data_IF_746902807285
#
_entry.id   IF_746902807285
#
_cell.length_a   1.000
_cell.length_b   1.000
_cell.length_c   1.000
_cell.angle_alpha   90.00
_cell.angle_beta   90.00
_cell.angle_gamma   90.00
#
_symmetry.space_group_name_H-M   'P 1'
#
loop_
_entity.id
_entity.type
_entity.pdbx_description
1 polymer ?
#
# COMPACT_ATOMS: atom_id res chain seq x y z
N UNK A 1 -34.85 5.41 -12.16
CA UNK A 1 -33.90 5.65 -11.06
C UNK A 1 -34.70 4.38 -10.27
N UNK A 2 -33.44 3.08 -9.86
CA UNK A 2 -33.85 2.22 -9.17
C UNK A 2 -33.97 3.03 -7.85
N UNK A 3 -34.98 2.91 -6.36
CA UNK A 3 -34.62 3.21 -5.35
C UNK A 3 -33.63 2.28 -4.27
N UNK A 4 -32.61 2.83 -3.97
CA UNK A 4 -31.54 1.87 -3.38
C UNK A 4 -32.20 1.85 -1.90
N UNK A 5 -32.88 -0.09 -2.13
CA UNK A 5 -33.71 -0.37 -0.95
C UNK A 5 -32.45 -0.70 0.11
N UNK A 6 -33.37 0.32 1.40
CA UNK A 6 -32.60 0.22 2.21
C UNK A 6 -32.19 -1.48 2.67
N UNK A 7 -31.09 -1.42 3.15
CA UNK A 7 -30.71 -2.87 3.54
C UNK A 7 -30.02 -2.85 5.06
N UNK A 8 -30.27 -3.94 5.80
CA UNK A 8 -29.48 -4.24 7.36
C UNK A 8 -28.15 -4.05 6.93
N UNK A 9 -27.35 -3.22 7.67
CA UNK A 9 -26.02 -3.02 7.35
C UNK A 9 -25.24 -4.75 7.95
N UNK A 10 -24.46 -4.75 7.45
CA UNK A 10 -23.65 -6.35 6.83
C UNK A 10 -22.59 -6.30 8.40
N UNK A 11 -22.32 -5.57 9.19
CA UNK A 11 -21.73 -5.66 10.22
C UNK A 11 -22.76 -6.53 11.47
N UNK A 12 -21.97 -7.70 11.74
CA UNK A 12 -22.96 -8.53 12.91
C UNK A 12 -23.21 -7.74 14.02
N UNK A 13 -24.34 -7.63 14.15
CA UNK A 13 -25.53 -7.04 15.72
C UNK A 13 -25.45 -5.65 15.41
N UNK A 14 -25.28 -5.03 14.11
CA UNK A 14 -25.84 -3.89 13.93
C UNK A 14 -26.92 -3.82 13.22
N UNK A 15 -28.12 -2.83 13.99
CA UNK A 15 -29.57 -2.94 13.81
C UNK A 15 -29.73 -1.76 12.66
N UNK A 16 -28.46 -1.12 12.04
CA UNK A 16 -28.77 0.79 11.36
C UNK A 16 -29.16 -0.32 9.72
N UNK A 17 -30.44 0.34 9.21
CA UNK A 17 -30.66 0.22 7.77
C UNK A 17 -29.43 1.41 7.36
N UNK A 18 -29.22 1.06 5.59
CA UNK A 18 -28.23 1.46 5.06
C UNK A 18 -28.65 1.44 3.47
N UNK A 19 -28.17 2.64 2.21
CA UNK A 19 -28.33 2.35 1.10
C UNK A 19 -26.99 1.65 1.07
N UNK A 20 -26.28 1.75 1.79
CA UNK A 20 -24.55 0.85 1.43
C UNK A 20 -24.81 -0.82 2.22
N UNK A 21 -23.89 -1.50 1.62
CA UNK A 21 -23.45 -2.67 2.95
C UNK A 21 -23.23 -2.51 3.79
N UNK A 22 -22.72 -1.64 4.56
CA UNK A 22 -22.61 -0.84 5.68
C UNK A 22 -23.13 0.25 6.23
N UNK A 23 -23.23 0.57 7.07
CA UNK A 23 -23.70 2.07 7.97
C UNK A 23 -22.50 2.49 7.89
N UNK A 24 -22.81 4.14 7.39
CA UNK A 24 -21.66 5.08 7.74
C UNK A 24 -20.61 5.07 8.87
N UNK A 25 -20.91 4.42 9.80
CA UNK A 25 -20.27 3.92 10.65
C UNK A 25 -19.33 3.28 11.56
N UNK A 26 -19.96 1.96 10.61
CA UNK A 26 -18.66 0.71 10.22
C UNK A 26 -17.75 0.90 8.83
N UNK A 27 -18.37 1.56 7.80
CA UNK A 27 -17.53 1.97 7.06
C UNK A 27 -16.48 2.70 7.13
N UNK A 28 -16.78 3.88 8.16
CA UNK A 28 -15.77 4.67 8.63
C UNK A 28 -14.36 4.11 9.53
N UNK A 29 -15.15 3.03 10.46
CA UNK A 29 -14.28 1.67 10.66
C UNK A 29 -13.46 1.31 9.83
N UNK A 30 -13.82 0.50 8.89
CA UNK A 30 -13.58 -0.44 7.70
C UNK A 30 -12.30 0.99 7.75
N UNK A 31 -12.15 1.82 6.99
CA UNK A 31 -11.57 2.71 5.99
C UNK A 31 -10.76 3.42 6.74
N UNK A 32 -10.59 3.49 8.40
CA UNK A 32 -9.71 3.94 9.30
C UNK A 32 -8.85 2.43 9.00
N UNK A 33 -9.01 1.11 9.21
CA UNK A 33 -8.25 -0.03 9.21
C UNK A 33 -7.98 0.22 8.25
N UNK A 34 -8.27 0.03 6.95
CA UNK A 34 -7.46 0.43 5.68
C UNK A 34 -6.25 1.25 5.90
N UNK A 35 -6.77 2.86 5.91
CA UNK A 35 -5.64 3.95 5.54
C UNK A 35 -4.65 3.21 6.80
N UNK A 36 -4.54 2.53 7.70
CA UNK A 36 -3.42 2.27 8.69
C UNK A 36 -3.10 1.14 7.93
N UNK A 37 -3.50 0.32 7.48
CA UNK A 37 -3.16 -1.09 7.30
C UNK A 37 -2.72 -1.69 5.92
N UNK A 38 -3.31 -1.23 4.86
CA UNK A 38 -3.44 -1.45 3.51
C UNK A 38 -2.22 -0.26 2.60
N UNK A 39 -0.71 -1.13 2.54
CA UNK A 39 0.12 -0.65 2.58
C UNK A 39 0.15 0.42 1.30
N UNK A 40 -0.80 0.48 0.62
CA UNK A 40 -0.88 1.58 -0.59
C UNK A 40 -1.77 2.73 -0.44
N UNK A 41 -2.28 2.82 0.92
CA UNK A 41 -2.80 3.52 1.37
C UNK A 41 -2.03 4.33 2.71
N UNK A 42 -1.31 3.62 3.18
CA UNK A 42 -0.12 3.85 4.23
C UNK A 42 0.86 5.04 3.54
N UNK A 43 1.37 4.20 2.50
CA UNK A 43 2.43 4.78 1.63
C UNK A 43 1.92 5.88 0.60
N UNK A 44 0.79 6.53 0.63
CA UNK A 44 -0.17 7.30 -0.44
C UNK A 44 0.41 8.74 0.03
N UNK A 45 0.80 8.80 1.46
CA UNK A 45 1.39 10.62 1.69
C UNK A 45 3.02 10.51 1.44
N UNK A 46 3.59 9.98 1.94
CA UNK A 46 5.00 9.60 1.13
C UNK A 46 5.55 9.59 -0.09
N UNK A 47 4.41 8.58 -0.76
CA UNK A 47 4.98 8.66 -2.31
C UNK A 47 4.33 9.54 -3.21
N UNK A 48 3.32 10.65 -2.94
CA UNK A 48 3.12 11.94 -3.17
C UNK A 48 4.36 13.11 -3.22
N UNK A 49 4.61 13.16 -1.80
CA UNK A 49 5.62 13.95 -1.35
C UNK A 49 7.26 14.08 -2.42
N UNK A 50 7.38 11.87 -2.91
CA UNK A 50 8.65 11.78 -3.83
C UNK A 50 8.60 11.88 -5.03
N UNK A 51 7.02 11.86 -5.93
CA UNK A 51 6.93 11.94 -7.15
C UNK A 51 6.99 13.80 -7.23
N UNK A 52 6.65 14.49 -6.17
CA UNK A 52 6.60 16.20 -6.46
C UNK A 52 8.34 16.65 -6.40
N UNK A 53 8.92 16.24 -5.11
CA UNK A 53 10.44 15.98 -5.43
C UNK A 53 11.25 15.96 -6.21
N UNK A 54 11.09 14.28 -7.14
CA UNK A 54 11.80 13.90 -8.37
C UNK A 54 11.09 15.52 -9.52
N UNK A 55 10.16 15.89 -9.78
CA UNK A 55 9.53 16.51 -10.58
C UNK A 55 10.07 17.64 -10.32
N UNK A 56 10.10 18.12 -9.27
CA UNK A 56 10.98 19.69 -8.82
C UNK A 56 12.63 19.80 -9.23
N UNK A 57 13.04 18.08 -8.89
CA UNK A 57 14.28 18.06 -9.42
C UNK A 57 14.61 17.84 -10.92
N UNK A 58 13.79 17.23 -11.23
CA UNK A 58 14.28 16.96 -12.67
C UNK A 58 13.87 18.92 -13.35
N UNK A 59 12.49 19.91 -12.80
CA UNK A 59 13.00 20.84 -13.71
C UNK A 59 13.89 22.11 -12.99
N UNK A 60 14.73 21.51 -11.80
CA UNK A 60 15.84 22.65 -11.73
C UNK A 60 16.40 22.11 -12.49
N UNK A 61 17.28 21.11 -13.11
CA UNK A 61 18.05 20.17 -14.08
C UNK A 61 17.69 20.32 -15.65
N UNK A 62 16.94 20.17 -15.52
CA UNK A 62 16.12 19.97 -17.28
C UNK A 62 15.42 20.85 -18.03
N UNK A 63 14.24 21.47 -16.94
CA UNK A 63 13.75 22.57 -16.86
C UNK A 63 11.97 21.46 -17.52
N UNK A 64 11.55 22.06 -18.29
CA UNK A 64 10.51 21.67 -18.71
C UNK A 64 10.31 20.42 -20.16
N UNK A 65 11.62 19.37 -19.85
CA UNK A 65 11.91 18.91 -21.04
C UNK A 65 11.31 17.24 -20.35
N UNK A 66 10.73 16.70 -21.46
CA UNK A 66 10.45 15.34 -21.06
C UNK A 66 11.19 14.46 -21.82
N UNK A 67 11.74 13.58 -21.36
CA UNK A 67 12.87 12.19 -22.42
C UNK A 67 12.44 11.56 -22.49
N UNK A 68 10.77 11.78 -23.15
CA UNK A 68 10.11 10.86 -23.97
C UNK A 68 9.92 9.41 -23.65
N UNK A 69 8.85 9.07 -23.77
CA UNK A 69 8.83 7.36 -23.84
C UNK A 69 8.09 7.05 -25.33
N UNK A 70 8.85 5.90 -25.90
CA UNK A 70 7.91 5.51 -27.12
C UNK A 70 8.61 6.48 -28.29
N UNK A 71 8.56 7.47 -28.08
CA UNK A 71 9.54 8.58 -28.67
C UNK A 71 10.42 9.99 -28.56
N UNK A 72 10.48 10.68 -29.42
CA UNK A 72 11.66 11.33 -29.02
C UNK A 72 11.51 12.13 -27.71
N UNK A 73 12.24 12.72 -26.98
CA UNK A 73 12.99 13.61 -26.35
C UNK A 73 12.23 15.16 -27.07
N UNK A 74 11.04 15.85 -25.98
CA UNK A 74 10.55 16.99 -26.13
C UNK A 74 9.80 17.54 -25.09
N UNK A 75 9.54 19.10 -25.21
CA UNK A 75 9.48 19.99 -24.32
C UNK A 75 7.70 20.00 -23.66
N UNK A 76 7.77 19.93 -22.77
CA UNK A 76 6.37 19.62 -21.85
C UNK A 76 6.44 19.96 -20.29
N UNK A 77 5.26 20.88 -20.38
CA UNK A 77 5.02 21.62 -18.99
C UNK A 77 4.51 20.88 -17.95
N UNK A 78 3.45 19.84 -18.59
CA UNK A 78 3.00 19.20 -17.14
C UNK A 78 3.42 18.17 -17.43
N UNK A 79 4.89 17.86 -16.72
CA UNK A 79 5.57 16.81 -16.58
C UNK A 79 4.82 16.16 -14.46
N UNK A 80 5.31 14.79 -14.69
CA UNK A 80 4.21 13.97 -14.06
C UNK A 80 5.78 12.53 -13.98
N UNK A 81 5.96 12.26 -11.88
CA UNK A 81 7.07 11.53 -11.79
C UNK A 81 6.15 9.79 -11.51
N UNK A 82 6.96 8.86 -12.40
CA UNK A 82 6.47 7.17 -11.77
C UNK A 82 6.85 6.42 -11.87
N UNK A 83 6.87 5.16 -11.03
CA UNK A 83 8.38 4.36 -11.02
C UNK A 83 8.67 3.90 -11.84
N UNK A 84 10.13 3.65 -12.06
CA UNK A 84 11.05 3.26 -13.17
C UNK A 84 10.33 1.88 -13.87
N UNK A 85 10.28 0.35 -12.09
CA UNK A 85 9.45 -0.59 -11.98
C UNK A 85 8.13 -0.13 -11.32
N UNK A 86 7.30 -0.50 -12.34
CA UNK A 86 6.06 -0.60 -11.86
C UNK A 86 5.28 -1.23 -10.81
N UNK A 87 4.97 -0.33 -9.75
CA UNK A 87 4.48 -1.22 -8.75
C UNK A 87 3.32 -2.22 -8.55
N UNK A 88 2.34 -2.40 -9.92
CA UNK A 88 1.76 -3.22 -10.27
C UNK A 88 2.13 -4.63 -10.67
N UNK A 89 3.43 -4.37 -11.34
CA UNK A 89 4.31 -4.98 -11.98
C UNK A 89 5.58 -6.00 -10.57
N UNK A 90 4.93 -5.57 -9.97
CA UNK A 90 5.64 -5.93 -8.21
C UNK A 90 7.22 -5.45 -8.03
N UNK A 91 6.87 -4.06 -8.99
CA UNK A 91 7.88 -3.13 -8.33
C UNK A 91 8.06 -2.71 -6.74
N UNK A 92 9.10 -2.37 -6.25
CA UNK A 92 9.24 -1.51 -4.74
C UNK A 92 8.73 0.00 -4.43
N UNK A 93 7.61 0.09 -3.42
CA UNK A 93 6.87 1.13 -3.65
C UNK A 93 7.61 2.78 -3.51
N UNK A 94 8.90 2.46 -2.66
CA UNK A 94 10.20 3.14 -2.87
C UNK A 94 10.95 3.37 -3.78
N UNK A 95 10.73 2.33 -4.70
CA UNK A 95 11.74 2.38 -5.88
C UNK A 95 12.19 3.61 -6.50
N UNK A 96 12.89 3.67 -7.62
CA UNK A 96 13.20 4.68 -8.25
C UNK A 96 12.25 5.33 -9.11
N UNK A 97 12.23 6.70 -9.61
CA UNK A 97 11.17 7.76 -9.97
C UNK A 97 12.20 8.34 -11.09
N UNK A 98 11.00 8.06 -12.39
CA UNK A 98 11.37 8.82 -13.64
C UNK A 98 10.40 9.92 -14.12
N UNK A 99 11.16 11.00 -14.59
CA UNK A 99 10.33 12.21 -14.58
C UNK A 99 10.16 11.81 -16.27
N UNK A 100 8.03 12.33 -16.50
CA UNK A 100 7.71 12.20 -18.11
C UNK A 100 6.39 13.13 -18.15
N UNK A 101 5.95 13.34 -19.05
CA UNK A 101 5.19 14.12 -19.29
C UNK A 101 3.97 13.51 -18.93
N UNK A 102 2.69 13.93 -18.86
CA UNK A 102 1.18 13.09 -18.80
C UNK A 102 0.95 11.63 -19.52
N UNK A 103 0.95 12.53 -21.04
CA UNK A 103 1.11 11.52 -22.26
C UNK A 103 1.82 10.87 -22.03
N UNK A 104 3.22 10.58 -22.04
CA UNK A 104 4.55 9.64 -22.14
C UNK A 104 3.78 8.43 -20.87
N UNK A 105 4.04 8.88 -19.73
CA UNK A 105 3.60 8.23 -18.73
C UNK A 105 2.16 7.32 -18.60
N UNK A 106 1.13 7.71 -19.22
CA UNK A 106 -0.31 7.26 -19.79
C UNK A 106 0.04 6.25 -20.69
N UNK A 107 1.10 6.35 -21.96
CA UNK A 107 1.93 5.40 -22.65
C UNK A 107 2.16 4.62 -21.61
N UNK A 108 3.49 4.49 -21.19
CA UNK A 108 3.85 3.58 -20.26
C UNK A 108 3.29 2.74 -19.19
N UNK A 109 2.06 3.51 -18.81
CA UNK A 109 1.00 2.76 -17.73
C UNK A 109 0.36 1.58 -18.68
N UNK A 110 0.16 2.24 -20.15
CA UNK A 110 -0.56 1.03 -21.14
C UNK A 110 0.25 -0.10 -21.28
N UNK A 111 1.03 0.13 -21.78
CA UNK A 111 2.13 -0.79 -21.56
C UNK A 111 2.27 -1.83 -20.88
N UNK A 112 2.46 -1.37 -19.46
CA UNK A 112 2.68 -2.46 -18.09
C UNK A 112 1.51 -3.24 -17.97
N UNK A 113 0.02 -2.43 -18.16
CA UNK A 113 -1.08 -3.10 -18.20
C UNK A 113 -1.70 -4.49 -19.60
N UNK A 114 -1.04 -3.82 -20.66
CA UNK A 114 -1.14 -4.81 -21.71
C UNK A 114 0.15 -5.93 -21.54
N UNK A 115 0.96 -5.70 -20.67
CA UNK A 115 2.26 -7.08 -20.35
C UNK A 115 1.12 -7.73 -19.42
N UNK A 116 0.53 -7.02 -18.23
CA UNK A 116 0.09 -7.77 -17.82
C UNK A 116 -1.04 -8.90 -17.66
N UNK A 117 -2.21 -8.19 -18.63
CA UNK A 117 -3.01 -8.92 -19.12
C UNK A 117 -2.54 -10.08 -20.01
N UNK A 118 -1.47 -9.98 -20.26
CA UNK A 118 -0.86 -11.13 -21.42
C UNK A 118 -0.18 -12.21 -19.85
N UNK A 119 0.61 -11.83 -19.31
CA UNK A 119 1.00 -12.42 -18.38
C UNK A 119 -0.04 -13.91 -17.61
N UNK A 120 -1.38 -13.21 -17.07
CA UNK A 120 -2.42 -13.47 -16.71
C UNK A 120 -3.04 -14.62 -17.74
N UNK A 121 -2.84 -14.19 -18.72
CA UNK A 121 -4.06 -15.12 -20.27
C UNK A 121 -2.84 -16.67 -19.97
N UNK A 122 -1.87 -16.77 -19.91
CA UNK A 122 -1.00 -17.98 -20.01
C UNK A 122 -1.32 -19.13 -18.88
N UNK A 123 -2.17 -20.27 -19.68
CA UNK A 123 -2.67 -21.56 -19.42
C UNK A 123 -1.79 -22.31 -18.08
N UNK A 124 -0.84 -21.56 -17.89
CA UNK A 124 0.25 -22.44 -16.70
C UNK A 124 -0.01 -21.77 -15.27
N UNK A 125 -0.54 -20.80 -14.99
CA UNK A 125 -0.26 -19.80 -13.62
C UNK A 125 -2.02 -20.70 -13.00
N UNK A 126 -2.43 -21.74 -13.84
CA UNK A 126 -3.47 -21.94 -13.18
C UNK A 126 -3.44 -23.23 -11.79
N UNK A 127 -1.60 -23.69 -12.12
CA UNK A 127 -1.77 -25.03 -10.90
C UNK A 127 -0.83 -24.51 -9.21
N UNK A 128 -2.28 -24.19 -8.55
CA UNK A 128 -2.04 -23.85 -7.19
C UNK A 128 -3.46 -24.40 -6.74
N UNK A 129 -3.28 -25.66 -7.10
CA UNK A 129 -4.45 -26.46 -6.48
C UNK A 129 -4.97 -26.34 -5.29
N UNK A 130 -5.55 -26.12 -4.37
CA UNK A 130 -5.91 -25.87 -3.23
C UNK A 130 -6.82 -26.95 -2.94
N UNK A 131 -6.31 -28.68 -3.42
CA UNK A 131 -6.94 -29.62 -3.31
C UNK A 131 -7.29 -30.14 -1.83
N UNK A 132 -8.95 -29.88 -1.77
CA UNK A 132 -9.38 -30.49 -0.41
C UNK A 132 -9.23 -31.11 0.12
N UNK A 133 -8.68 -30.90 1.05
CA UNK A 133 -8.35 -31.70 2.56
C UNK A 133 -9.67 -31.96 2.95
N UNK A 134 -9.87 -33.33 2.61
CA UNK A 134 -11.10 -33.88 2.99
C UNK A 134 -10.97 -34.55 4.14
N UNK A 135 -10.75 -33.71 5.47
CA UNK A 135 -10.61 -34.34 6.76
C UNK A 135 -11.59 -35.47 6.89
N UNK A 136 -11.41 -36.62 6.99
CA UNK A 136 -11.69 -38.01 7.35
C UNK A 136 -12.19 -38.13 8.90
N UNK A 137 -13.05 -37.43 9.45
CA UNK A 137 -13.48 -37.34 11.14
C UNK A 137 -14.18 -38.61 11.50
N UNK A 138 -12.97 -39.52 11.69
CA UNK A 138 -13.02 -40.55 12.58
C UNK A 138 -13.51 -40.87 13.95
N UNK A 139 -14.01 -41.01 15.15
CA UNK A 139 -14.89 -40.86 15.96
C UNK A 139 -13.50 -41.72 16.67
N UNK A 140 -13.30 -40.77 17.72
CA UNK A 140 -12.49 -41.44 18.96
C UNK A 140 -12.92 -40.46 20.00
N UNK A 141 -13.54 -41.34 21.17
CA UNK A 141 -14.12 -41.20 22.48
C UNK A 141 -12.66 -39.89 23.22
N UNK A 142 -13.66 -39.67 24.48
CA UNK A 142 -13.14 -38.81 25.38
C UNK A 142 -12.40 -39.32 26.87
N UNK A 143 -11.48 -38.78 26.84
CA UNK A 143 -10.47 -39.48 28.23
C UNK A 143 -9.74 -37.68 28.26
N UNK A 144 -9.44 -37.69 29.61
CA UNK A 144 -8.08 -37.57 30.29
C UNK A 144 -7.19 -36.01 30.48
N UNK A 145 -7.75 -35.27 31.83
CA UNK A 145 -7.37 -34.33 32.73
C UNK A 145 -6.54 -33.90 31.75
N UNK A 146 -7.02 -32.19 33.17
CA UNK A 146 -5.77 -30.48 33.17
C UNK A 146 -4.55 -30.90 33.71
N UNK A 147 -3.33 -30.46 32.90
CA UNK A 147 -2.32 -30.20 34.01
C UNK A 147 -1.81 -28.96 32.92
N UNK A 148 -1.40 -27.79 33.66
CA UNK A 148 -0.89 -26.84 34.19
C UNK A 148 -0.53 -25.82 33.08
N UNK A 149 -0.55 -24.58 33.48
CA UNK A 149 0.11 -23.18 32.84
C UNK A 149 1.29 -23.01 33.49
N UNK A 150 2.34 -23.07 32.43
CA UNK A 150 3.73 -22.24 33.05
C UNK A 150 3.34 -20.78 32.86
N UNK A 151 4.37 -20.44 34.55
CA UNK A 151 3.88 -18.77 34.47
C UNK A 151 4.78 -17.65 33.64
N UNK A 152 4.55 -16.99 33.10
CA UNK A 152 5.81 -15.88 32.19
C UNK A 152 6.25 -15.35 33.20
N UNK A 153 7.60 -15.29 33.78
CA UNK A 153 7.85 -14.74 34.74
C UNK A 153 8.34 -13.10 33.97
N UNK A 154 7.87 -11.98 34.54
CA UNK A 154 8.05 -10.29 33.89
C UNK A 154 9.23 -10.12 34.32
N UNK A 155 10.12 -9.78 33.29
CA UNK A 155 11.71 -9.16 33.21
C UNK A 155 11.09 -7.99 32.77
N UNK A 156 11.30 -6.71 34.15
CA UNK A 156 11.07 -5.72 34.00
C UNK A 156 13.32 -5.33 33.66
N UNK A 157 12.93 -4.30 32.63
CA UNK A 157 14.51 -3.93 32.28
C UNK A 157 14.10 -2.60 31.29
N UNK A 158 14.16 -1.35 31.40
CA UNK A 158 15.03 -0.50 32.01
C UNK A 158 15.90 0.57 31.38
N UNK A 159 14.97 1.26 30.90
CA UNK A 159 15.15 2.88 30.38
C UNK A 159 16.37 3.42 30.93
N UNK A 160 17.61 3.49 30.26
CA UNK A 160 18.48 4.38 30.25
C UNK A 160 18.28 5.74 29.39
N UNK A 161 18.28 6.72 30.22
CA UNK A 161 18.20 7.83 30.28
C UNK A 161 19.51 8.14 29.18
N UNK A 162 19.53 8.23 27.72
CA UNK A 162 20.95 8.84 27.42
C UNK A 162 20.78 10.62 27.71
N UNK A 163 21.60 11.19 27.75
CA UNK A 163 22.11 12.46 28.19
C UNK A 163 21.84 13.34 27.26
N UNK A 164 20.76 14.42 26.92
CA UNK A 164 21.31 15.59 25.77
C UNK A 164 22.72 16.58 26.11
N UNK A 165 23.83 15.91 25.31
CA UNK A 165 24.72 17.31 25.45
C UNK A 165 24.07 18.36 24.53
N UNK A 166 24.22 19.59 25.08
CA UNK A 166 24.29 20.80 24.84
C UNK A 166 25.28 21.32 24.12
N UNK A 167 25.20 21.52 22.67
CA UNK A 167 27.03 22.34 22.20
C UNK A 167 26.35 23.91 21.88
N UNK A 168 27.08 24.78 23.30
CA UNK A 168 27.13 26.16 22.97
C UNK A 168 27.66 26.72 21.60
N UNK A 169 27.21 27.36 20.99
CA UNK A 169 27.85 28.75 19.89
C UNK A 169 28.72 29.66 20.65
N UNK A 170 29.55 28.92 21.06
CA UNK A 170 31.18 30.42 21.24
C UNK A 170 31.90 30.79 20.09
N UNK A 171 31.80 32.02 19.26
CA UNK A 171 32.83 32.32 18.55
C UNK A 171 32.56 33.54 17.89
N UNK A 172 32.64 34.29 18.74
CA UNK A 172 32.86 35.67 18.21
C UNK A 172 34.52 36.28 17.82
N UNK A 173 34.40 36.69 16.08
CA UNK A 173 35.46 37.36 15.52
C UNK A 173 34.99 38.19 14.53
N UNK A 174 35.22 39.07 13.79
CA UNK A 174 36.59 40.10 14.44
C UNK A 174 36.12 41.17 14.04
#
# INVERSE_FOLDING_TARGET
MSRARLRVCSEPGCPTLSDRPRCPKHQAQVDRHQRRTTPTKVNRGPDIQRRAAAVAAHRATRGDWCPGFERAPHASADLTADHVHDQQAGGAWDGELEVMCRSCNSRKGRRVQLALAAYTTTPDSVKSDTRTVRTSFEQGTPGGHPLARPKHRRRRGGLKKVRRVQDDPGGTQC
#
